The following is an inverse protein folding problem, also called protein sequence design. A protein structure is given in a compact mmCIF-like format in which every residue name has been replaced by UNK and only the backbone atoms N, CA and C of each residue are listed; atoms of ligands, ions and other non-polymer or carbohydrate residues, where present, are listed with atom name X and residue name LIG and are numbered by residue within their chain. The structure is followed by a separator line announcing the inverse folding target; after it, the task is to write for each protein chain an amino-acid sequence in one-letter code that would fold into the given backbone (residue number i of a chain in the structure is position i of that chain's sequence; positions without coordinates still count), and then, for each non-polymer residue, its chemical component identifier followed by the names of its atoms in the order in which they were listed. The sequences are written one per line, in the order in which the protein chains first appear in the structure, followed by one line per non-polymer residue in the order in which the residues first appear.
data_IF_266746575747
#
_entry.id   IF_266746575747
#
_cell.length_a   1.000
_cell.length_b   1.000
_cell.length_c   1.000
_cell.angle_alpha   90.00
_cell.angle_beta   90.00
_cell.angle_gamma   90.00
#
_symmetry.space_group_name_H-M   'P 1'
#
loop_
_entity.id
_entity.type
_entity.pdbx_description
1 polymer ?
#
# COMPACT_ATOMS: atom_id res chain seq x y z
N UNK A 1 -15.45 4.77 -4.05
CA UNK A 1 -14.47 5.50 -4.70
C UNK A 1 -12.60 4.57 -4.03
N UNK A 2 -12.30 3.58 -4.91
CA UNK A 2 -11.01 3.26 -4.02
C UNK A 2 -10.26 4.13 -4.15
N UNK A 3 -10.02 4.28 -2.62
CA UNK A 3 -8.40 5.10 -2.84
C UNK A 3 -8.76 6.87 -1.84
N UNK A 4 -9.41 7.40 -1.56
CA UNK A 4 -9.76 8.37 -1.35
C UNK A 4 -10.47 8.70 0.01
N UNK A 5 -10.05 8.97 0.80
CA UNK A 5 -10.59 9.52 1.84
C UNK A 5 -11.84 10.57 1.83
N UNK A 6 -13.39 10.10 2.30
CA UNK A 6 -14.26 10.77 1.98
C UNK A 6 -14.07 12.44 2.82
N UNK A 7 -13.25 12.11 3.98
CA UNK A 7 -13.10 13.55 4.67
C UNK A 7 -12.03 14.37 3.85
N UNK A 8 -11.41 13.67 2.89
CA UNK A 8 -10.22 14.53 1.80
C UNK A 8 -11.21 15.66 0.96
N UNK A 9 -12.42 14.34 0.66
CA UNK A 9 -12.95 14.74 -0.67
C UNK A 9 -14.19 15.99 0.21
N UNK A 10 -14.75 15.91 1.05
CA UNK A 10 -15.26 16.80 1.96
C UNK A 10 -14.31 18.00 1.98
N UNK A 11 -13.27 18.11 3.02
CA UNK A 11 -12.69 18.78 2.59
C UNK A 11 -12.14 19.89 1.70
N UNK A 12 -12.04 19.32 0.51
CA UNK A 12 -11.98 19.58 -1.24
C UNK A 12 -12.94 20.21 -1.71
N UNK A 13 -14.18 20.02 -1.42
CA UNK A 13 -15.71 20.46 -1.42
C UNK A 13 -15.67 21.82 -0.51
N UNK A 14 -15.50 22.04 0.50
CA UNK A 14 -15.57 23.21 1.53
C UNK A 14 -14.25 24.08 1.06
N UNK A 15 -13.01 23.96 0.13
CA UNK A 15 -11.97 24.92 -0.05
C UNK A 15 -12.81 25.38 -1.13
N UNK A 16 -13.33 24.24 -2.56
CA UNK A 16 -13.56 25.00 -3.27
C UNK A 16 -14.95 26.25 -2.87
N UNK A 17 -15.55 25.95 -2.32
CA UNK A 17 -16.71 27.05 -2.13
C UNK A 17 -16.35 28.33 -1.31
N UNK A 18 -15.47 27.98 -0.21
CA UNK A 18 -14.72 29.01 0.39
C UNK A 18 -13.98 29.79 -0.39
N UNK A 19 -13.23 29.46 -2.09
CA UNK A 19 -13.09 30.17 -3.40
C UNK A 19 -14.06 30.47 -4.01
N UNK A 20 -15.61 30.56 -3.57
CA UNK A 20 -16.45 31.12 -4.63
C UNK A 20 -16.52 30.32 -5.89
N UNK A 21 -16.41 29.17 -5.90
CA UNK A 21 -16.42 28.35 -7.30
C UNK A 21 -18.01 27.70 -6.90
N UNK A 22 -18.99 28.20 -8.06
CA UNK A 22 -20.04 27.31 -8.40
C UNK A 22 -19.80 25.92 -8.67
N UNK A 23 -20.49 24.55 -7.32
CA UNK A 23 -20.32 23.67 -7.74
C UNK A 23 -21.48 22.89 -7.58
N UNK A 24 -22.13 22.04 -8.83
CA UNK A 24 -23.45 21.39 -8.35
C UNK A 24 -22.84 19.94 -8.17
N UNK A 25 -23.82 19.07 -7.90
CA UNK A 25 -23.51 17.76 -7.48
C UNK A 25 -23.02 16.92 -8.44
N UNK A 26 -23.25 17.38 -10.03
CA UNK A 26 -23.38 16.61 -10.72
C UNK A 26 -21.92 16.99 -10.85
N UNK A 27 -21.10 18.20 -10.97
CA UNK A 27 -19.70 18.40 -11.41
C UNK A 27 -19.06 17.59 -10.24
N UNK A 28 -19.69 17.83 -8.86
CA UNK A 28 -18.92 17.06 -7.98
C UNK A 28 -18.77 15.25 -8.12
N UNK A 29 -19.72 15.09 -8.29
CA UNK A 29 -19.48 13.44 -8.60
C UNK A 29 -18.87 12.93 -10.14
N UNK A 30 -18.77 13.74 -11.13
CA UNK A 30 -17.96 13.73 -12.50
C UNK A 30 -16.32 13.71 -11.95
N UNK A 31 -16.40 14.97 -10.91
CA UNK A 31 -15.02 15.22 -10.62
C UNK A 31 -14.51 14.52 -9.82
N UNK A 32 -15.30 13.61 -9.02
CA UNK A 32 -14.80 12.45 -8.21
C UNK A 32 -14.77 11.43 -8.86
N UNK A 33 -15.47 10.50 -9.47
CA UNK A 33 -14.96 9.63 -10.76
C UNK A 33 -14.33 9.82 -11.39
N UNK A 34 -13.47 11.16 -11.67
CA UNK A 34 -12.18 11.17 -13.01
C UNK A 34 -11.23 11.31 -11.84
N UNK A 35 -11.24 11.34 -10.51
CA UNK A 35 -10.28 11.76 -10.18
C UNK A 35 -9.28 10.38 -9.30
N UNK A 36 -8.28 9.98 -10.17
CA UNK A 36 -7.26 8.99 -9.99
C UNK A 36 -5.69 9.91 -9.37
N UNK A 37 -5.60 9.23 -8.34
CA UNK A 37 -4.29 9.51 -7.53
C UNK A 37 -3.68 8.42 -7.49
N UNK A 38 -2.15 8.81 -8.11
CA UNK A 38 -0.81 7.51 -8.14
C UNK A 38 -0.39 7.62 -7.02
N UNK A 39 -0.45 5.97 -6.35
CA UNK A 39 0.05 5.71 -5.38
C UNK A 39 -1.16 5.94 -4.24
N UNK A 40 -2.31 5.90 -4.54
CA UNK A 40 -3.61 6.04 -3.63
C UNK A 40 -4.85 4.81 -3.92
N UNK A 41 -4.48 3.56 -3.42
CA UNK A 41 -4.90 2.28 -3.07
C UNK A 41 -4.86 2.24 -5.20
N UNK A 42 -4.05 2.66 -6.05
CA UNK A 42 -4.20 2.70 -7.35
C UNK A 42 -3.93 1.09 -7.43
N UNK A 43 -5.05 0.61 -8.54
CA UNK A 43 -4.74 -0.88 -8.80
C UNK A 43 -4.33 -0.71 -10.25
N UNK A 44 -3.64 -1.71 -10.54
CA UNK A 44 -3.41 -2.30 -12.25
C UNK A 44 -2.87 -3.53 -12.45
N UNK A 45 -3.45 -4.10 -13.39
CA UNK A 45 -2.79 -5.57 -14.03
C UNK A 45 -2.04 -5.49 -14.76
N UNK A 46 -0.47 -6.34 -14.37
CA UNK A 46 0.37 -6.26 -15.05
C UNK A 46 0.94 -7.51 -14.96
N UNK A 47 1.80 -8.54 -16.10
CA UNK A 47 2.63 -9.59 -15.62
C UNK A 47 1.46 -10.58 -15.34
N UNK A 48 0.14 -10.89 -15.77
CA UNK A 48 -1.09 -11.64 -15.07
C UNK A 48 -1.21 -11.55 -13.74
N UNK A 49 -1.13 -10.23 -12.54
CA UNK A 49 -1.28 -10.46 -11.47
C UNK A 49 -1.82 -9.09 -11.28
N UNK A 50 -2.37 -8.77 -9.78
CA UNK A 50 -3.33 -7.59 -9.83
C UNK A 50 -2.05 -6.48 -8.83
N UNK A 51 -2.08 -5.81 -9.18
CA UNK A 51 -0.68 -4.82 -8.42
C UNK A 51 -1.84 -3.81 -7.84
N UNK A 52 -1.25 -3.47 -6.58
CA UNK A 52 -2.08 -2.42 -5.43
C UNK A 52 -0.63 -1.75 -5.37
N UNK A 53 -0.81 -0.24 -5.90
CA UNK A 53 0.19 1.03 -4.83
C UNK A 53 -0.23 1.60 -4.21
N UNK A 54 -0.12 1.79 -2.89
CA UNK A 54 -0.31 3.01 -1.86
C UNK A 54 0.78 2.74 -1.13
N UNK A 55 0.60 4.69 -0.56
CA UNK A 55 1.53 5.48 0.28
C UNK A 55 1.15 5.10 1.54
N UNK A 56 0.66 4.14 2.08
CA UNK A 56 0.20 3.66 3.28
C UNK A 56 1.55 4.13 4.37
N UNK A 57 2.18 4.92 4.62
CA UNK A 57 3.08 4.94 5.91
C UNK A 57 2.69 5.38 7.07
N UNK A 58 1.74 5.34 7.78
CA UNK A 58 1.19 5.37 9.49
C UNK A 58 0.08 4.25 9.45
N UNK A 59 -0.13 4.34 11.11
CA UNK A 59 -1.60 3.41 11.18
C UNK A 59 -2.75 3.04 10.62
N UNK A 60 -2.74 4.38 10.37
CA UNK A 60 -4.47 4.79 9.46
C UNK A 60 -4.39 4.17 8.23
N UNK A 61 -3.78 4.45 7.36
CA UNK A 61 -3.65 4.63 6.14
C UNK A 61 -3.10 2.98 6.29
N UNK A 62 -2.03 2.57 6.98
CA UNK A 62 -2.10 0.94 6.77
C UNK A 62 -3.49 0.12 7.42
N UNK A 63 -3.98 0.61 8.27
CA UNK A 63 -5.44 -0.37 8.72
C UNK A 63 -6.35 -0.25 7.53
N UNK A 64 -6.71 0.75 6.67
CA UNK A 64 -7.54 0.91 5.68
C UNK A 64 -6.88 0.10 4.70
N UNK A 65 -5.83 -0.03 4.07
CA UNK A 65 -5.13 -0.54 3.28
C UNK A 65 -5.25 -1.98 3.75
N UNK A 66 -5.10 -2.27 5.04
CA UNK A 66 -5.46 -3.71 5.35
C UNK A 66 -7.39 -4.59 5.77
N UNK A 67 -7.79 -3.63 5.46
CA UNK A 67 -9.41 -3.62 5.59
C UNK A 67 -9.74 -4.23 3.91
N UNK A 68 -9.09 -2.87 2.71
CA UNK A 68 -9.48 -3.29 1.36
C UNK A 68 -8.67 -4.89 1.18
N UNK A 69 -7.80 -5.32 1.31
CA UNK A 69 -7.27 -6.29 1.09
C UNK A 69 -8.04 -7.50 1.35
N UNK A 70 -8.59 -6.98 2.54
CA UNK A 70 -9.41 -8.68 3.36
C UNK A 70 -10.65 -8.42 3.14
N UNK A 71 -11.30 -7.63 2.71
CA UNK A 71 -12.65 -7.06 1.42
C UNK A 71 -12.40 -7.99 0.18
N UNK A 72 -11.24 -8.02 0.08
CA UNK A 72 -11.28 -8.52 -1.44
C UNK A 72 -10.12 -10.11 -1.28
N UNK A 73 -10.69 -10.89 -0.47
CA UNK A 73 -9.61 -12.14 -0.44
C UNK A 73 -10.18 -13.38 -1.09
N UNK A 74 -10.81 -13.48 -2.47
CA UNK A 74 -11.11 -14.82 -2.46
C UNK A 74 -10.16 -15.96 -2.78
N UNK A 75 -9.54 -16.19 -1.83
CA UNK A 75 -8.33 -16.93 -1.83
C UNK A 75 -6.69 -16.87 -2.58
N UNK A 76 -7.08 -15.60 -3.14
CA UNK A 76 -5.85 -15.05 -3.97
C UNK A 76 -4.73 -14.86 -2.43
N UNK A 77 -3.21 -15.32 -2.72
CA UNK A 77 -2.00 -14.99 -2.17
C UNK A 77 -1.99 -13.57 -2.59
N UNK A 78 -1.44 -12.70 -1.62
CA UNK A 78 -1.07 -11.24 -1.38
C UNK A 78 0.17 -11.30 -0.85
N UNK A 79 1.21 -10.67 -1.85
CA UNK A 79 2.45 -10.50 -1.18
C UNK A 79 2.89 -8.98 -1.25
N UNK A 80 3.38 -8.26 -0.38
CA UNK A 80 3.48 -7.53 0.18
C UNK A 80 5.56 -6.52 -0.36
N UNK A 81 5.16 -5.77 -1.20
CA UNK A 81 6.68 -5.17 -1.40
C UNK A 81 6.53 -3.80 -0.57
N UNK A 82 7.79 -3.81 0.72
CA UNK A 82 7.24 -3.08 2.22
C UNK A 82 8.73 -2.44 2.28
N UNK A 83 8.47 -0.82 1.60
CA UNK A 83 9.53 0.05 2.43
C UNK A 83 9.16 1.23 2.91
N UNK A 84 9.86 1.68 4.38
CA UNK A 84 9.40 2.96 4.76
C UNK A 84 10.60 3.06 5.39
N UNK A 85 10.00 4.97 6.32
CA UNK A 85 10.95 5.53 7.51
C UNK A 85 11.41 4.49 8.69
N UNK A 86 12.52 4.51 8.97
CA UNK A 86 13.02 4.18 10.62
C UNK A 86 12.19 4.72 11.73
N UNK A 87 11.77 5.98 11.70
CA UNK A 87 10.90 6.57 12.39
C UNK A 87 9.68 6.39 12.10
N UNK A 88 8.91 5.30 11.64
CA UNK A 88 7.83 5.39 11.75
C UNK A 88 7.44 4.20 12.96
N UNK A 89 5.72 4.14 13.27
CA UNK A 89 5.47 2.97 14.26
C UNK A 89 5.52 1.29 13.88
N UNK A 90 6.74 0.86 13.12
CA UNK A 90 6.81 -0.32 12.31
C UNK A 90 6.15 -1.24 12.65
N UNK A 91 6.25 -1.69 13.96
CA UNK A 91 5.34 -2.60 14.82
C UNK A 91 3.75 -2.70 14.55
N UNK A 92 3.24 -1.90 14.54
CA UNK A 92 1.91 -1.56 14.89
C UNK A 92 1.34 -1.60 13.65
N UNK A 93 2.61 -0.56 12.47
CA UNK A 93 2.09 -0.76 11.03
C UNK A 93 1.99 -2.27 10.67
N UNK A 94 3.14 -3.21 10.76
CA UNK A 94 3.18 -4.47 10.46
C UNK A 94 2.27 -5.47 11.31
N UNK A 95 1.60 -5.42 12.52
CA UNK A 95 0.55 -6.33 13.18
C UNK A 95 -0.54 -5.88 12.31
N UNK A 96 -1.01 -4.76 11.86
CA UNK A 96 -2.31 -4.45 11.59
C UNK A 96 -2.82 -5.22 9.90
N UNK A 97 -1.58 -5.40 9.23
CA UNK A 97 -1.78 -6.18 7.59
C UNK A 97 -1.18 -7.33 7.66
N UNK A 98 -0.50 -7.79 8.36
CA UNK A 98 0.35 -9.05 8.39
C UNK A 98 -0.58 -10.47 8.31
N UNK A 99 -1.99 -10.44 8.31
CA UNK A 99 -2.79 -11.57 8.77
C UNK A 99 -3.40 -11.63 7.15
N UNK A 100 -2.85 -10.59 6.71
CA UNK A 100 -3.48 -10.29 5.25
C UNK A 100 -2.27 -10.85 3.79
N UNK A 101 -0.99 -11.08 4.51
CA UNK A 101 -0.03 -11.22 3.49
C UNK A 101 1.00 -12.41 3.69
N UNK A 102 0.70 -13.38 2.55
CA UNK A 102 1.56 -14.49 2.51
C UNK A 102 3.59 -14.61 2.13
N UNK A 103 3.42 -13.62 1.87
CA UNK A 103 5.38 -12.98 1.78
C UNK A 103 5.74 -11.50 1.70
N UNK A 104 6.73 -11.29 2.55
CA UNK A 104 7.30 -9.77 2.62
C UNK A 104 8.55 -9.97 1.50
N UNK A 105 8.19 -8.77 0.87
CA UNK A 105 9.54 -8.50 -0.18
C UNK A 105 9.83 -6.63 0.56
N UNK A 106 11.13 -6.81 1.59
CA UNK A 106 11.81 -5.74 1.50
C UNK A 106 12.66 -5.33 1.28
N UNK A 107 13.03 -4.12 0.31
CA UNK A 107 13.81 -3.78 -0.50
C UNK A 107 14.60 -2.78 -0.04
N UNK A 108 15.89 -2.51 0.23
CA UNK A 108 16.75 -1.38 0.84
C UNK A 108 16.90 0.15 -0.04
N UNK A 109 16.51 1.22 0.60
CA UNK A 109 16.58 2.31 -0.03
C UNK A 109 18.08 2.93 -0.33
N UNK A 110 18.91 2.74 -1.23
CA UNK A 110 20.67 3.14 -0.92
C UNK A 110 20.10 4.80 -1.07
N UNK A 111 20.96 5.48 -0.36
CA UNK A 111 21.01 6.84 -0.20
C UNK A 111 19.74 7.83 0.74
N UNK A 112 19.00 6.77 1.04
CA UNK A 112 18.10 7.33 1.88
C UNK A 112 18.23 6.99 3.68
N UNK A 113 19.08 7.69 3.60
CA UNK A 113 19.56 7.60 5.86
C UNK A 113 18.23 7.13 6.64
N UNK A 114 17.29 8.22 6.28
CA UNK A 114 15.99 7.78 6.89
C UNK A 114 15.06 6.31 6.76
N UNK A 115 15.29 5.61 6.10
CA UNK A 115 14.91 4.40 5.44
C UNK A 115 14.91 3.43 6.79
N UNK A 116 13.92 2.28 6.57
CA UNK A 116 14.07 1.34 7.31
C UNK A 116 14.98 0.22 7.13
N UNK A 117 15.98 0.21 7.93
CA UNK A 117 16.55 -1.35 7.21
C UNK A 117 16.11 -2.52 7.04
N UNK A 118 15.86 -3.43 5.76
CA UNK A 118 15.49 -4.29 5.63
C UNK A 118 15.79 -5.55 6.27
N UNK A 119 17.11 -6.11 7.02
CA UNK A 119 16.80 -6.89 7.56
C UNK A 119 16.22 -6.90 9.30
N UNK A 120 16.37 -5.30 9.44
CA UNK A 120 15.38 -5.33 10.84
C UNK A 120 13.73 -5.31 10.88
N UNK A 121 13.34 -4.84 9.67
CA UNK A 121 12.14 -5.32 9.16
C UNK A 121 11.76 -6.68 8.88
N UNK A 122 12.67 -7.32 8.17
CA UNK A 122 12.50 -8.80 8.68
C UNK A 122 12.68 -9.61 9.95
N UNK A 123 13.05 -9.38 10.43
CA UNK A 123 13.71 -9.56 11.98
C UNK A 123 11.68 -9.21 12.72
N UNK A 124 11.57 -7.83 12.39
CA UNK A 124 10.44 -7.76 13.20
C UNK A 124 9.17 -8.62 12.58
N UNK A 125 8.90 -8.47 11.34
CA UNK A 125 8.10 -9.52 10.88
C UNK A 125 7.75 -10.83 11.22
N UNK A 126 8.77 -11.23 11.20
CA UNK A 126 9.50 -12.92 11.46
C UNK A 126 9.09 -12.96 13.17
N UNK A 127 9.28 -11.65 14.26
CA UNK A 127 8.69 -12.24 15.79
C UNK A 127 6.88 -11.96 15.85
N UNK A 128 6.56 -11.06 14.65
CA UNK A 128 4.95 -10.93 14.88
C UNK A 128 3.90 -11.82 13.84
N UNK A 129 4.82 -12.59 12.45
CA UNK A 129 4.36 -13.82 12.02
C UNK A 129 5.46 -14.61 11.65
N UNK A 130 5.72 -15.27 12.24
CA UNK A 130 7.25 -16.59 12.53
C UNK A 130 7.45 -17.54 11.16
N UNK A 131 5.90 -18.14 10.63
CA UNK A 131 6.02 -18.79 9.58
C UNK A 131 5.73 -17.96 8.07
N UNK A 132 5.52 -16.58 8.19
CA UNK A 132 5.32 -15.81 6.95
C UNK A 132 7.22 -15.87 5.87
N UNK A 133 6.75 -16.01 4.84
CA UNK A 133 7.73 -15.89 4.27
C UNK A 133 8.49 -14.31 3.75
N UNK A 134 9.77 -14.38 4.13
CA UNK A 134 10.87 -12.59 4.08
C UNK A 134 11.89 -13.13 3.47
N UNK A 135 11.88 -11.70 2.24
CA UNK A 135 13.00 -11.72 1.28
C UNK A 135 13.49 -10.26 1.21
N UNK A 136 14.70 -10.39 1.72
CA UNK A 136 15.59 -9.05 1.66
C UNK A 136 16.00 -8.66 0.29
N UNK A 137 15.99 -7.52 -0.66
CA UNK A 137 16.59 -7.26 -1.46
C UNK A 137 17.41 -5.96 -1.50
N UNK A 138 18.39 -5.82 -2.57
CA UNK A 138 19.35 -4.56 -2.67
C UNK A 138 18.90 -3.29 -2.67
N UNK A 139 17.84 -3.25 -3.70
CA UNK A 139 17.07 -2.07 -4.45
C UNK A 139 15.85 -2.71 -4.74
N UNK A 140 14.61 -1.83 -5.17
CA UNK A 140 13.61 -1.71 -5.33
C UNK A 140 13.50 -2.60 -6.62
N UNK A 141 13.85 -2.12 -7.44
CA UNK A 141 13.59 -2.91 -8.65
C UNK A 141 14.28 -4.30 -8.40
N UNK A 142 15.09 -4.78 -8.13
CA UNK A 142 15.38 -6.66 -7.57
C UNK A 142 14.52 -7.16 -6.40
N UNK A 143 13.32 -6.47 -5.71
CA UNK A 143 12.39 -6.73 -5.27
C UNK A 143 11.20 -7.17 -6.36
N UNK A 144 10.96 -5.75 -6.99
CA UNK A 144 9.90 -6.30 -8.43
C UNK A 144 10.17 -7.61 -9.00
N UNK A 145 11.27 -7.80 -9.33
CA UNK A 145 11.69 -9.32 -10.07
C UNK A 145 11.75 -10.25 -9.32
N UNK A 146 12.16 -10.12 -8.49
CA UNK A 146 12.11 -11.14 -7.26
C UNK A 146 10.65 -12.15 -7.08
N UNK A 147 9.89 -10.68 -7.08
CA UNK A 147 8.58 -11.44 -6.70
C UNK A 147 7.96 -11.95 -7.81
N UNK A 148 7.86 -11.99 -9.11
CA UNK A 148 7.73 -12.59 -10.14
C UNK A 148 8.43 -14.62 -9.62
N UNK A 149 9.27 -14.24 -9.40
CA UNK A 149 9.79 -16.14 -8.90
C UNK A 149 8.63 -16.78 -7.65
N UNK A 150 7.89 -15.68 -6.89
CA UNK A 150 7.26 -16.58 -5.66
C UNK A 150 5.88 -16.08 -5.91
N UNK A 151 5.46 -14.79 -6.56
CA UNK A 151 3.72 -14.81 -7.19
C UNK A 151 3.23 -15.68 -8.35
N UNK A 152 2.27 -16.22 -8.61
CA UNK A 152 1.42 -16.91 -9.50
C UNK A 152 0.61 -15.68 -10.46
N UNK A 153 -0.02 -16.09 -11.53
CA UNK A 153 -0.79 -15.15 -12.16
C UNK A 153 -2.00 -15.34 -11.22
N UNK A 154 -2.43 -14.42 -11.29
CA UNK A 154 -3.68 -13.80 -10.13
C UNK A 154 -3.49 -13.44 -9.06
N UNK A 155 -2.22 -13.75 -8.62
CA UNK A 155 -2.07 -12.99 -6.81
C UNK A 155 -1.57 -11.33 -7.17
N UNK A 156 -2.00 -11.27 -5.78
CA UNK A 156 -2.43 -9.58 -5.39
C UNK A 156 -0.90 -9.13 -5.11
N UNK A 157 -0.38 -8.15 -5.97
CA UNK A 157 0.88 -7.29 -5.31
C UNK A 157 0.36 -6.08 -4.57
N UNK A 158 0.66 -6.08 -3.23
CA UNK A 158 0.47 -4.78 -2.42
C UNK A 158 1.81 -3.97 -2.30
N UNK A 159 2.11 -2.93 -3.20
CA UNK A 159 3.43 -2.20 -2.66
C UNK A 159 3.00 -0.68 -2.11
N UNK A 160 3.41 -1.05 -0.66
CA UNK A 160 3.62 0.70 0.52
C UNK A 160 4.37 0.95 1.37
N UNK A 161 4.60 2.08 1.94
CA UNK A 161 5.37 2.61 2.83
C UNK A 161 5.51 3.74 2.55
#
# INVERSE_FOLDING_TARGET
MPGLQTSNLAAAVVVATKLNLTLDQDCIDEAFMALSIAGRQQQLVAMDRLWWLDVAHNCESVARLAVAIAEKSDGVETHAIFGTMADKPLRAMIELISEGISSWHLPAHEGIARAANPADLAQLIKRISPKVAVQCYPTPESAFNGIENVSKPGDRIVVFG
#
